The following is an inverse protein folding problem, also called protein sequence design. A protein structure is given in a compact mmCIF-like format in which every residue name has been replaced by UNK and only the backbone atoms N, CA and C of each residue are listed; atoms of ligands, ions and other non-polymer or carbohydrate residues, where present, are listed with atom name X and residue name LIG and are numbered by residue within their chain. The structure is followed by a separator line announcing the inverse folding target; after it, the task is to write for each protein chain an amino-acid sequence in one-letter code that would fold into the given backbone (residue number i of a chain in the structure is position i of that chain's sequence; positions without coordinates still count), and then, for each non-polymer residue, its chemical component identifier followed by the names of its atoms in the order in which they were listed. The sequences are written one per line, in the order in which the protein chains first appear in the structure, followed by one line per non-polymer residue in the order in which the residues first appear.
data_IF_965813262681
#
_entry.id   IF_965813262681
#
_cell.length_a   1.000
_cell.length_b   1.000
_cell.length_c   1.000
_cell.angle_alpha   90.00
_cell.angle_beta   90.00
_cell.angle_gamma   90.00
#
_symmetry.space_group_name_H-M   'P 1'
#
loop_
_entity.id
_entity.type
_entity.pdbx_description
1 polymer ?
#
# COMPACT_ATOMS: atom_id res chain seq x y z
N UNK A 1 21.49 15.75 -12.84
CA UNK A 1 20.97 15.50 -13.22
C UNK A 1 21.50 14.42 -13.21
N UNK A 2 21.11 14.77 -12.66
CA UNK A 2 20.48 14.26 -12.70
C UNK A 2 20.47 14.25 -12.75
N UNK A 3 20.08 14.13 -12.51
CA UNK A 3 19.15 13.53 -12.79
C UNK A 3 18.68 13.12 -12.54
N UNK A 4 18.45 13.68 -13.10
CA UNK A 4 17.76 13.09 -13.11
C UNK A 4 17.55 12.26 -13.18
N UNK A 5 17.55 12.71 -13.09
CA UNK A 5 17.30 11.92 -13.27
C UNK A 5 17.13 11.09 -12.90
N UNK A 6 16.72 10.83 -12.78
CA UNK A 6 16.25 10.63 -12.96
C UNK A 6 15.83 10.39 -13.16
N UNK A 7 15.27 10.50 -12.83
CA UNK A 7 14.11 10.43 -13.41
C UNK A 7 14.09 9.96 -14.58
N UNK A 8 14.68 9.10 -14.54
CA UNK A 8 14.68 8.82 -15.65
C UNK A 8 13.58 8.47 -16.17
N UNK A 9 14.02 8.09 -16.42
CA UNK A 9 12.91 8.18 -16.97
C UNK A 9 11.85 7.41 -16.45
N UNK A 10 10.65 7.80 -16.27
CA UNK A 10 9.69 7.47 -15.67
C UNK A 10 8.91 6.62 -16.79
N UNK A 11 8.53 5.84 -16.67
CA UNK A 11 7.65 4.60 -17.84
C UNK A 11 6.45 4.22 -17.59
N UNK A 12 5.76 4.84 -17.98
CA UNK A 12 4.56 4.75 -17.76
C UNK A 12 4.01 2.96 -17.73
N UNK A 13 4.43 2.53 -18.71
CA UNK A 13 4.50 1.19 -19.28
C UNK A 13 5.39 0.11 -17.92
N UNK A 14 6.31 0.30 -17.74
CA UNK A 14 7.19 -0.26 -16.34
C UNK A 14 5.98 -0.08 -14.78
N UNK A 15 5.45 1.35 -14.70
CA UNK A 15 4.67 1.57 -13.80
C UNK A 15 3.47 0.69 -13.44
N UNK A 16 2.78 0.71 -14.82
CA UNK A 16 1.39 0.06 -14.96
C UNK A 16 1.47 -1.35 -14.68
N UNK A 17 2.59 -1.94 -14.93
CA UNK A 17 2.94 -3.57 -14.61
C UNK A 17 3.12 -3.93 -13.35
N UNK A 18 4.30 -3.24 -12.99
CA UNK A 18 4.31 -2.70 -11.47
C UNK A 18 3.34 -2.89 -10.25
N UNK A 19 2.32 -2.02 -11.32
CA UNK A 19 1.02 -1.88 -10.19
C UNK A 19 0.36 -3.14 -10.37
N UNK A 20 0.31 -3.74 -11.11
CA UNK A 20 -0.81 -4.74 -11.61
C UNK A 20 0.17 -6.16 -10.92
N UNK A 21 1.13 -5.99 -11.03
CA UNK A 21 2.29 -7.51 -10.01
C UNK A 21 1.46 -7.12 -8.61
N UNK A 22 2.14 -5.87 -8.22
CA UNK A 22 1.32 -5.98 -6.66
C UNK A 22 -0.25 -6.30 -6.37
N UNK A 23 -0.71 -5.39 -7.07
CA UNK A 23 -2.05 -5.92 -6.75
C UNK A 23 -2.87 -7.60 -7.22
N UNK A 24 -1.83 -7.91 -7.59
CA UNK A 24 -1.71 -9.48 -8.29
C UNK A 24 -1.46 -10.49 -6.97
N UNK A 25 0.12 -9.81 -5.93
CA UNK A 25 0.45 -10.15 -5.04
C UNK A 25 -0.68 -10.50 -3.67
N UNK A 26 -1.57 -9.24 -4.10
CA UNK A 26 -2.16 -8.79 -2.47
C UNK A 26 -3.33 -9.97 -2.72
N UNK A 27 -3.91 -9.88 -3.70
CA UNK A 27 -5.13 -10.59 -4.23
C UNK A 27 -4.57 -12.32 -3.57
N UNK A 28 -3.62 -12.78 -3.86
CA UNK A 28 -3.19 -13.84 -3.74
C UNK A 28 -3.09 -13.98 -1.90
N UNK A 29 -2.38 -13.07 -1.45
CA UNK A 29 -2.44 -12.95 0.00
C UNK A 29 -3.73 -12.94 0.51
N UNK A 30 -4.76 -12.22 -0.07
CA UNK A 30 -6.00 -12.05 0.63
C UNK A 30 -6.97 -13.18 0.30
N UNK A 31 -6.67 -14.04 -0.59
CA UNK A 31 -7.56 -15.19 -0.79
C UNK A 31 -6.79 -16.37 0.24
N UNK A 32 -5.47 -16.33 0.14
CA UNK A 32 -4.93 -17.29 1.36
C UNK A 32 -5.52 -17.18 2.26
N UNK A 33 -6.06 -15.94 2.99
CA UNK A 33 -6.41 -15.81 3.74
C UNK A 33 -8.13 -16.28 4.52
N UNK A 34 -8.54 -16.66 2.85
CA UNK A 34 -10.25 -16.76 3.32
C UNK A 34 -10.70 -15.59 2.48
N UNK A 35 -10.39 -14.69 2.13
CA UNK A 35 -11.44 -13.48 1.26
C UNK A 35 -11.89 -14.18 0.16
N UNK A 36 -13.33 -13.69 -0.21
CA UNK A 36 -13.47 -14.28 -1.47
C UNK A 36 -13.63 -12.88 -2.25
N UNK A 37 -12.79 -12.71 -3.35
CA UNK A 37 -12.56 -11.07 -3.67
C UNK A 37 -13.31 -11.29 -4.93
N UNK A 38 -13.93 -10.19 -5.49
CA UNK A 38 -14.73 -10.10 -6.69
C UNK A 38 -13.46 -9.71 -7.68
N UNK A 39 -13.80 -10.46 -9.22
CA UNK A 39 -13.68 -10.16 -10.38
C UNK A 39 -13.36 -8.67 -10.14
N UNK A 40 -14.21 -7.71 -10.31
CA UNK A 40 -13.78 -6.70 -10.92
C UNK A 40 -13.61 -5.57 -10.10
N UNK A 41 -13.12 -4.45 -10.74
CA UNK A 41 -13.10 -3.60 -9.59
C UNK A 41 -13.81 -2.54 -9.66
N UNK A 42 -14.40 -2.29 -8.11
CA UNK A 42 -15.52 -0.91 -8.41
C UNK A 42 -14.77 0.27 -7.68
N UNK A 43 -14.35 0.55 -6.37
CA UNK A 43 -14.19 1.43 -5.61
C UNK A 43 -12.70 1.41 -5.87
N UNK A 44 -12.57 0.41 -4.89
CA UNK A 44 -10.81 0.23 -4.32
C UNK A 44 -10.11 -0.79 -5.56
N UNK A 45 -9.01 -0.75 -5.34
CA UNK A 45 -8.05 -1.72 -6.09
C UNK A 45 -8.23 -2.97 -5.96
N UNK A 46 -9.08 -3.57 -4.65
CA UNK A 46 -9.44 -4.97 -4.90
C UNK A 46 -10.99 -4.82 -4.23
N UNK A 47 -11.53 -5.90 -4.16
CA UNK A 47 -13.13 -5.30 -3.28
C UNK A 47 -13.32 -6.91 -3.02
N UNK A 48 -13.93 -7.04 -1.95
CA UNK A 48 -14.14 -8.70 -1.28
C UNK A 48 -15.93 -8.65 -1.65
N UNK A 49 -15.96 -9.90 -1.75
CA UNK A 49 -17.90 -10.01 -1.96
C UNK A 49 -18.81 -9.36 -0.51
N UNK A 50 -17.99 -9.28 0.41
CA UNK A 50 -18.49 -9.12 1.47
C UNK A 50 -18.60 -7.33 1.72
N UNK A 51 -17.83 -6.31 0.54
CA UNK A 51 -18.00 -5.04 0.58
C UNK A 51 -16.52 -4.66 0.86
N UNK A 52 -15.76 -5.29 1.58
CA UNK A 52 -14.61 -4.84 2.12
C UNK A 52 -13.78 -4.13 0.57
N UNK A 53 -12.88 -3.35 1.32
CA UNK A 53 -12.50 -2.77 -0.25
C UNK A 53 -10.61 -2.80 0.14
N UNK A 54 -9.92 -2.90 -0.64
CA UNK A 54 -8.02 -2.80 -0.47
C UNK A 54 -7.73 -1.79 -1.67
N UNK A 55 -6.80 -0.98 -0.95
CA UNK A 55 -6.06 -0.18 -2.14
C UNK A 55 -4.52 -0.54 -1.60
N UNK A 56 -4.13 -0.79 -2.74
CA UNK A 56 -2.85 -1.36 -3.01
C UNK A 56 -1.89 -0.15 -3.58
N UNK A 57 -0.06 0.31 -2.40
CA UNK A 57 0.43 1.51 -3.15
C UNK A 57 2.11 0.49 -3.02
N UNK A 58 2.61 1.01 -3.86
CA UNK A 58 4.12 0.01 -4.11
C UNK A 58 4.83 2.17 -3.66
N UNK A 59 5.57 1.64 -2.54
CA UNK A 59 6.76 2.68 -1.84
C UNK A 59 7.71 2.24 -2.69
N UNK A 60 8.62 2.65 -3.60
CA UNK A 60 9.64 2.56 -4.44
C UNK A 60 10.67 3.21 -3.98
N UNK A 61 11.06 3.72 -2.91
CA UNK A 61 11.80 3.92 -2.06
C UNK A 61 12.07 3.15 -1.18
N UNK A 62 11.29 2.28 -0.66
CA UNK A 62 11.34 0.85 0.28
C UNK A 62 12.33 -0.02 -0.33
N UNK A 63 13.19 -0.26 -0.36
CA UNK A 63 14.32 -1.51 -0.94
C UNK A 63 14.84 -2.11 0.36
N UNK A 64 14.43 -3.43 0.92
CA UNK A 64 14.36 -4.13 1.62
C UNK A 64 13.99 -4.25 2.73
N UNK A 65 14.74 -4.09 3.94
CA UNK A 65 14.12 -3.30 5.37
C UNK A 65 13.44 -2.03 5.78
N UNK A 66 12.65 -1.83 6.55
CA UNK A 66 12.12 -0.72 6.33
C UNK A 66 13.26 0.13 7.37
N UNK A 67 13.76 0.98 6.99
CA UNK A 67 14.49 2.42 8.12
C UNK A 67 14.35 2.41 8.54
N UNK A 68 14.90 2.66 10.34
CA UNK A 68 14.53 2.55 11.83
C UNK A 68 14.20 4.16 11.48
N UNK A 69 14.27 4.36 10.87
CA UNK A 69 14.86 6.41 11.18
C UNK A 69 13.29 6.65 10.55
N UNK A 70 12.62 6.08 9.63
CA UNK A 70 11.43 6.33 8.80
C UNK A 70 10.18 5.86 10.30
N UNK A 71 9.61 7.21 10.65
CA UNK A 71 8.85 6.87 11.67
C UNK A 71 7.47 7.19 11.25
N UNK A 72 6.94 7.09 10.02
CA UNK A 72 5.80 7.23 9.06
C UNK A 72 5.57 6.58 8.04
N UNK A 73 4.47 6.02 7.83
CA UNK A 73 4.36 5.74 6.00
C UNK A 73 3.18 6.86 6.48
N UNK A 74 3.30 7.11 4.37
CA UNK A 74 2.66 8.07 4.13
C UNK A 74 1.14 7.77 3.24
N UNK A 75 0.33 7.96 3.42
CA UNK A 75 -0.91 7.61 2.41
C UNK A 75 -1.21 8.92 1.65
N UNK A 76 -1.36 8.95 0.93
CA UNK A 76 -2.04 10.50 -0.24
C UNK A 76 -3.56 10.37 0.14
N UNK A 77 -3.35 12.00 0.79
CA UNK A 77 -5.15 12.29 1.21
C UNK A 77 -6.23 12.46 0.33
N UNK A 78 -5.35 12.08 -0.89
CA UNK A 78 -6.79 12.10 -2.02
C UNK A 78 -7.56 10.51 -1.66
N UNK A 79 -6.88 9.89 -0.73
CA UNK A 79 -7.77 8.53 -0.69
C UNK A 79 -8.57 8.62 0.61
N UNK A 80 -8.76 10.09 0.81
CA UNK A 80 -10.04 10.22 1.98
C UNK A 80 -11.57 9.87 1.13
N UNK A 81 -11.59 10.50 -0.13
CA UNK A 81 -12.75 9.77 -0.96
C UNK A 81 -13.00 8.47 -0.51
N UNK A 82 -12.63 7.93 -0.88
CA UNK A 82 -12.56 6.01 -0.53
C UNK A 82 -12.98 5.83 0.57
N UNK A 83 -12.03 6.42 1.71
CA UNK A 83 -12.55 6.35 3.11
C UNK A 83 -14.18 6.44 3.47
N UNK A 84 -14.48 7.62 2.81
CA UNK A 84 -15.91 8.27 2.98
C UNK A 84 -16.78 7.04 2.52
N UNK A 85 -16.23 7.39 1.14
CA UNK A 85 -17.46 6.00 0.39
C UNK A 85 -17.42 4.78 0.93
N UNK A 86 -16.27 4.26 1.56
CA UNK A 86 -16.74 2.74 1.71
C UNK A 86 -17.10 2.52 3.45
N UNK A 87 -16.54 3.74 4.21
CA UNK A 87 -16.29 3.84 5.38
C UNK A 87 -14.95 3.17 5.92
N UNK A 88 -14.83 3.75 7.05
CA UNK A 88 -13.22 3.45 7.68
C UNK A 88 -13.01 2.21 7.92
N UNK A 89 -14.41 1.24 8.64
CA UNK A 89 -13.68 -0.21 8.62
C UNK A 89 -14.32 -1.46 7.89
N UNK A 90 -14.72 -0.24 6.61
CA UNK A 90 -14.61 -0.93 5.43
C UNK A 90 -13.49 -1.52 4.07
N UNK A 91 -12.09 -0.75 4.99
CA UNK A 91 -11.36 -0.55 4.05
C UNK A 91 -9.92 -0.62 4.65
N UNK A 92 -8.74 -1.47 3.84
CA UNK A 92 -7.87 -1.17 4.61
C UNK A 92 -6.67 -0.97 3.34
N UNK A 93 -5.35 -0.69 3.90
CA UNK A 93 -4.06 -0.13 3.29
C UNK A 93 -3.44 -1.02 2.88
N UNK A 94 -2.49 -0.98 2.12
CA UNK A 94 -1.57 -1.64 1.60
C UNK A 94 -0.26 -0.95 1.22
N UNK A 95 0.99 -0.84 1.99
CA UNK A 95 2.05 0.10 0.93
C UNK A 95 3.34 -1.12 1.26
N UNK A 96 3.53 -1.61 0.09
CA UNK A 96 4.70 -2.21 -0.52
C UNK A 96 5.78 -1.79 -0.57
N UNK A 97 6.64 -2.73 -0.22
CA UNK A 97 8.24 -2.16 -0.79
C UNK A 97 7.71 -2.42 -2.31
N UNK A 98 9.30 -2.09 -2.90
CA UNK A 98 9.77 -1.78 -4.34
C UNK A 98 9.71 -3.52 -4.62
N UNK A 99 10.09 -4.79 -3.87
CA UNK A 99 10.29 -5.83 -4.25
C UNK A 99 8.70 -6.52 -4.91
N UNK A 100 7.88 -6.35 -3.26
CA UNK A 100 6.76 -6.84 -3.52
C UNK A 100 6.69 -8.02 -2.42
N UNK A 101 7.53 -7.96 -1.57
CA UNK A 101 7.65 -8.77 -0.40
C UNK A 101 7.40 -8.67 0.87
N UNK A 102 7.34 -7.45 0.99
CA UNK A 102 6.61 -6.67 2.14
C UNK A 102 6.00 -5.86 2.08
N UNK A 103 5.07 -5.47 2.96
CA UNK A 103 3.86 -4.40 3.17
C UNK A 103 3.28 -3.86 4.84
N UNK A 104 3.15 -2.58 4.87
CA UNK A 104 2.56 -2.70 5.81
C UNK A 104 1.01 -2.20 5.67
N UNK A 105 0.25 -2.83 6.38
CA UNK A 105 -1.58 -3.07 6.77
C UNK A 105 -1.96 -1.97 7.82
N UNK A 106 -2.40 -1.46 6.75
CA UNK A 106 -3.16 -0.21 7.77
C UNK A 106 -4.18 -0.37 7.34
N UNK A 107 -5.60 -0.31 8.62
CA UNK A 107 -6.88 0.01 9.08
C UNK A 107 -7.10 1.46 8.03
N UNK A 108 -8.80 1.42 7.37
CA UNK A 108 -9.16 3.18 6.98
C UNK A 108 -9.36 3.56 8.50
N UNK A 109 -9.55 3.00 9.88
CA UNK A 109 -9.67 3.86 10.91
C UNK A 109 -8.34 4.18 11.45
N UNK A 110 -7.34 3.79 11.34
CA UNK A 110 -6.51 4.28 11.70
C UNK A 110 -5.83 5.25 10.66
N UNK A 111 -5.70 4.94 9.42
CA UNK A 111 -5.80 6.22 8.11
C UNK A 111 -6.72 7.45 8.68
N UNK A 112 -7.59 7.12 8.88
CA UNK A 112 -8.90 8.10 9.14
C UNK A 112 -8.57 9.26 10.21
N UNK A 113 -7.65 8.30 11.33
CA UNK A 113 -7.30 9.27 12.27
C UNK A 113 -5.88 10.01 13.13
N UNK A 114 -5.37 9.39 11.16
CA UNK A 114 -4.23 9.65 11.60
C UNK A 114 -3.98 11.76 11.28
N UNK A 115 -2.90 11.88 11.68
CA UNK A 115 -2.24 13.27 10.92
C UNK A 115 -2.07 13.94 9.57
N UNK A 116 -2.48 14.46 9.06
CA UNK A 116 -2.12 15.08 7.99
C UNK A 116 -1.66 16.02 7.75
N UNK A 117 0.19 15.85 7.00
CA UNK A 117 0.76 16.57 7.16
C UNK A 117 1.01 17.45 5.68
N UNK A 118 1.95 18.32 4.81
CA UNK A 118 1.70 18.80 3.73
C UNK A 118 3.21 18.17 3.47
N UNK A 119 3.79 17.54 2.26
CA UNK A 119 4.64 17.59 1.94
C UNK A 119 5.11 17.48 0.21
N UNK A 120 6.81 18.89 0.46
CA UNK A 120 6.82 19.34 -0.78
C UNK A 120 8.41 19.18 -0.84
N UNK A 121 8.47 18.86 -1.68
CA UNK A 121 10.33 18.50 -2.19
C UNK A 121 10.01 18.35 -4.02
N UNK A 122 11.09 17.90 -4.31
CA UNK A 122 11.34 17.70 -5.85
C UNK A 122 10.41 17.17 -6.77
N UNK A 123 10.06 16.25 -5.87
CA UNK A 123 9.41 14.96 -6.41
C UNK A 123 7.76 15.43 -5.90
N UNK A 124 7.40 15.84 -5.21
CA UNK A 124 6.16 16.46 -4.78
C UNK A 124 5.80 18.04 -4.41
N UNK A 125 6.04 18.51 -5.43
CA UNK A 125 5.97 20.01 -5.67
C UNK A 125 4.57 20.05 -5.00
N UNK A 126 4.57 21.55 -4.73
CA UNK A 126 2.93 22.03 -4.34
C UNK A 126 2.26 21.73 -2.75
N UNK A 127 2.77 21.05 -1.88
CA UNK A 127 2.84 20.66 -0.81
C UNK A 127 1.60 19.79 -1.32
N UNK A 128 1.54 18.67 -1.46
CA UNK A 128 0.51 17.63 -1.77
C UNK A 128 0.13 17.29 -0.05
N UNK A 129 -0.97 16.57 0.28
CA UNK A 129 -1.49 16.37 1.46
C UNK A 129 -1.35 14.65 1.75
N UNK A 130 -0.68 14.33 3.21
CA UNK A 130 -0.40 13.17 3.31
C UNK A 130 -1.29 12.63 4.17
N UNK A 131 -1.77 11.25 4.26
CA UNK A 131 -1.78 11.46 6.29
C UNK A 131 -0.50 10.11 6.43
N UNK A 132 -0.35 10.53 7.48
CA UNK A 132 1.41 10.64 8.44
C UNK A 132 0.48 9.52 9.79
N UNK A 133 1.30 8.15 8.91
CA UNK A 133 0.33 7.27 9.88
C UNK A 133 2.04 6.53 10.77
N UNK A 134 2.14 6.74 12.00
CA UNK A 134 3.19 6.05 12.94
C UNK A 134 3.11 4.58 12.78
N UNK A 135 4.40 4.31 12.35
CA UNK A 135 4.94 2.85 11.84
C UNK A 135 4.04 1.98 13.23
N UNK A 136 4.12 2.70 14.36
CA UNK A 136 3.85 1.73 15.61
C UNK A 136 2.16 1.11 15.31
N UNK A 137 1.68 2.26 14.30
CA UNK A 137 -0.12 2.19 13.98
C UNK A 137 -0.12 1.01 13.14
N UNK A 138 1.05 0.96 12.21
CA UNK A 138 1.18 -0.30 11.34
C UNK A 138 1.14 -1.39 11.21
N UNK A 139 0.90 -2.73 10.91
CA UNK A 139 1.43 -4.16 10.84
C UNK A 139 2.18 -4.50 9.78
N UNK A 140 3.23 -4.53 10.08
CA UNK A 140 4.09 -5.33 8.63
C UNK A 140 3.56 -6.86 8.62
N UNK A 141 3.48 -7.33 7.26
CA UNK A 141 3.45 -8.16 6.77
C UNK A 141 4.15 -8.56 5.59
N UNK A 142 4.66 -10.12 5.64
CA UNK A 142 5.63 -10.57 4.70
C UNK A 142 4.88 -11.65 3.49
N UNK A 143 4.96 -11.18 2.53
CA UNK A 143 4.28 -11.56 1.13
C UNK A 143 4.33 -12.67 0.59
N UNK A 144 6.01 -13.04 0.49
CA UNK A 144 6.52 -14.24 -0.08
C UNK A 144 5.63 -15.63 0.43
N UNK A 145 6.14 -16.27 -0.70
CA UNK A 145 5.62 -17.70 -0.47
C UNK A 145 6.28 -18.43 0.43
N UNK A 146 7.81 -17.46 0.66
CA UNK A 146 8.25 -18.71 1.78
C UNK A 146 7.46 -18.72 2.70
N UNK A 147 7.34 -17.69 3.27
CA UNK A 147 6.79 -16.90 4.43
C UNK A 147 5.47 -18.13 5.29
N UNK A 148 4.80 -18.03 3.91
CA UNK A 148 3.44 -19.05 4.11
C UNK A 148 3.77 -20.53 3.91
N UNK A 149 4.53 -20.76 3.34
CA UNK A 149 5.16 -21.88 3.50
C UNK A 149 5.41 -22.12 4.49
N UNK A 150 6.48 -21.17 5.24
CA UNK A 150 7.16 -21.97 6.64
C UNK A 150 6.08 -22.03 7.33
N UNK A 151 5.12 -21.02 7.50
CA UNK A 151 4.12 -21.24 8.91
C UNK A 151 3.09 -22.73 8.16
N UNK A 152 2.85 -22.73 7.02
CA UNK A 152 2.38 -23.88 7.35
C UNK A 152 3.19 -24.76 7.72
N UNK A 153 4.39 -25.39 7.17
CA UNK A 153 5.18 -26.88 7.37
C UNK A 153 5.73 -26.84 8.67
N UNK A 154 5.66 -25.35 9.47
CA UNK A 154 5.96 -25.21 10.91
C UNK A 154 4.88 -25.59 11.77
N UNK A 155 3.59 -25.44 11.69
CA UNK A 155 2.23 -26.41 12.33
C UNK A 155 1.55 -27.56 12.23
#
# INVERSE_FOLDING_TARGET
MRTTTIRKPFSRALYDKADGKAKEIMRTYLQGRGHKLKEDKEKCDIEGEDGHGWEVEIKYSWKGEWPTSWMDVRIPHRKKRLIDKKGKDNITFYVLNSMCDQAWEITGDVVSGSEVTEVSNKFVPKGELFYSIFVSQAKKIFLTGENEYDTVHKS
#
